data_IF_644268637644
#
_entry.id   IF_644268637644
#
_cell.length_a   1.000
_cell.length_b   1.000
_cell.length_c   1.000
_cell.angle_alpha   90.00
_cell.angle_beta   90.00
_cell.angle_gamma   90.00
#
_symmetry.space_group_name_H-M   'P 1'
#
loop_
_entity.id
_entity.type
_entity.pdbx_description
1 polymer ?
#
# COMPACT_ATOMS: atom_id res chain seq x y z
N UNK A 1 10.61 14.65 6.66
CA UNK A 1 11.44 13.46 7.28
C UNK A 1 10.51 12.54 7.84
N UNK A 2 10.78 11.28 8.06
CA UNK A 2 9.61 10.07 8.09
C UNK A 2 10.48 9.43 8.73
N UNK A 3 9.81 8.42 10.12
CA UNK A 3 10.46 7.03 10.47
C UNK A 3 10.34 5.99 9.67
N UNK A 4 11.54 5.42 9.13
CA UNK A 4 11.18 4.20 8.29
C UNK A 4 11.77 2.84 9.31
N UNK A 5 11.17 1.70 9.40
CA UNK A 5 11.43 0.56 10.20
C UNK A 5 11.84 -0.23 8.90
N UNK A 6 12.94 -0.86 8.86
CA UNK A 6 13.49 -2.08 7.89
C UNK A 6 13.75 -3.32 8.90
N UNK A 7 13.15 -4.56 8.47
CA UNK A 7 13.41 -5.51 9.08
C UNK A 7 13.87 -6.63 7.78
N UNK A 8 15.36 -7.31 8.24
CA UNK A 8 15.94 -8.01 7.38
C UNK A 8 16.62 -8.85 7.91
N UNK A 9 17.18 -9.76 7.75
CA UNK A 9 18.00 -10.68 8.73
C UNK A 9 19.31 -10.85 8.11
N UNK A 10 19.53 -9.92 6.90
CA UNK A 10 20.62 -9.19 5.83
C UNK A 10 21.30 -8.26 6.61
N UNK A 11 22.17 -8.59 7.51
CA UNK A 11 23.07 -7.24 8.64
C UNK A 11 23.20 -5.97 7.31
N UNK A 12 23.94 -6.69 6.47
CA UNK A 12 24.41 -5.72 5.25
C UNK A 12 23.51 -5.17 4.34
N UNK A 13 22.11 -5.32 3.99
CA UNK A 13 21.34 -4.96 3.20
C UNK A 13 20.60 -3.95 4.29
N UNK A 14 20.38 -4.03 5.61
CA UNK A 14 19.97 -3.03 6.82
C UNK A 14 20.89 -1.96 6.65
N UNK A 15 22.56 -1.92 6.56
CA UNK A 15 23.18 -1.00 6.73
C UNK A 15 23.02 -0.58 5.07
N UNK A 16 23.06 -0.81 4.28
CA UNK A 16 22.20 -0.35 2.95
C UNK A 16 21.18 0.28 2.88
N UNK A 17 20.21 0.41 3.46
CA UNK A 17 18.78 0.56 3.26
C UNK A 17 18.81 2.23 4.18
N UNK A 18 19.84 1.86 5.74
CA UNK A 18 19.75 2.75 6.15
C UNK A 18 20.29 4.16 5.67
N UNK A 19 21.50 3.59 5.39
CA UNK A 19 22.37 4.55 4.57
C UNK A 19 22.00 5.24 3.49
N UNK A 20 20.97 4.67 2.62
CA UNK A 20 20.06 5.05 1.77
C UNK A 20 19.21 6.27 1.69
N UNK A 21 18.64 6.19 2.78
CA UNK A 21 17.20 6.51 3.36
C UNK A 21 17.43 7.79 4.32
N UNK A 22 18.60 7.46 4.85
CA UNK A 22 19.03 8.88 5.97
C UNK A 22 19.86 9.80 5.21
N UNK A 23 20.03 9.26 3.61
CA UNK A 23 20.60 11.05 3.14
C UNK A 23 19.50 11.66 2.03
N UNK A 24 18.47 10.77 2.41
CA UNK A 24 17.30 11.29 2.14
C UNK A 24 16.39 12.50 2.96
N UNK A 25 17.00 12.46 3.98
CA UNK A 25 16.46 13.25 5.27
C UNK A 25 15.57 12.37 6.29
N UNK A 26 15.41 10.84 6.20
CA UNK A 26 14.30 10.27 7.32
C UNK A 26 15.85 9.53 8.00
N UNK A 27 14.84 9.09 9.59
CA UNK A 27 15.27 8.16 10.56
C UNK A 27 14.99 6.88 10.23
N UNK A 28 15.73 5.64 10.42
CA UNK A 28 15.58 4.54 9.75
C UNK A 28 16.50 3.59 10.86
N UNK A 29 15.41 2.80 11.87
CA UNK A 29 15.30 1.64 12.70
C UNK A 29 15.72 0.47 11.61
N UNK A 30 16.57 -0.52 12.42
CA UNK A 30 16.63 -1.73 11.37
C UNK A 30 16.14 -2.83 12.62
N UNK A 31 15.87 -3.76 12.21
CA UNK A 31 15.76 -5.39 13.32
C UNK A 31 15.73 -6.38 12.32
N UNK A 32 16.66 -7.10 12.88
CA UNK A 32 16.88 -9.03 11.65
C UNK A 32 16.36 -9.84 12.29
N UNK A 33 14.71 -9.46 12.71
CA UNK A 33 14.00 -10.57 13.15
C UNK A 33 12.59 -9.97 12.93
N UNK A 34 11.55 -10.69 12.67
CA UNK A 34 10.40 -10.39 12.81
C UNK A 34 9.40 -10.14 13.78
N UNK A 35 10.24 -11.17 14.75
CA UNK A 35 9.36 -10.85 16.42
C UNK A 35 9.88 -10.05 17.33
N UNK A 36 11.00 -8.59 16.79
CA UNK A 36 11.42 -7.77 17.39
C UNK A 36 10.52 -6.72 17.10
N UNK A 37 9.45 -6.96 16.18
CA UNK A 37 8.55 -5.80 16.14
C UNK A 37 7.48 -5.32 17.26
N UNK A 38 7.64 -4.87 17.55
CA UNK A 38 6.80 -4.43 18.83
C UNK A 38 5.44 -3.23 18.68
N UNK A 39 4.12 -3.51 19.17
CA UNK A 39 3.86 -2.59 18.77
C UNK A 39 3.89 -1.00 18.64
N UNK A 40 4.61 -0.40 20.10
CA UNK A 40 5.30 0.95 20.45
C UNK A 40 6.68 1.12 18.45
N UNK A 41 6.78 -0.12 18.16
CA UNK A 41 7.74 0.09 17.20
C UNK A 41 7.15 0.34 15.81
N UNK A 42 5.69 -0.72 15.96
CA UNK A 42 5.10 -0.14 14.33
C UNK A 42 4.00 1.07 14.30
N UNK A 43 3.97 1.85 15.63
CA UNK A 43 3.72 2.74 15.53
C UNK A 43 4.25 4.56 15.59
N UNK A 44 5.76 4.14 15.66
CA UNK A 44 7.06 5.09 15.56
C UNK A 44 6.90 4.76 13.84
N UNK A 45 6.73 4.19 13.41
CA UNK A 45 7.20 4.18 11.63
C UNK A 45 6.06 4.53 11.01
N UNK A 46 6.88 5.40 10.03
CA UNK A 46 5.96 5.87 9.02
C UNK A 46 5.54 4.73 7.73
N UNK A 47 6.88 3.90 7.53
CA UNK A 47 6.91 3.46 6.16
C UNK A 47 7.37 2.03 7.20
N UNK A 48 7.15 0.76 7.24
CA UNK A 48 8.17 -0.38 7.02
C UNK A 48 8.40 -1.36 5.95
N UNK A 49 9.49 -1.66 5.50
CA UNK A 49 10.12 -2.98 4.83
C UNK A 49 10.60 -3.87 5.45
N UNK A 50 9.67 -5.02 4.89
CA UNK A 50 9.60 -5.89 5.46
C UNK A 50 10.18 -7.53 4.66
N UNK A 51 11.48 -7.67 4.78
CA UNK A 51 11.91 -8.97 4.05
C UNK A 51 10.99 -10.34 4.54
N UNK A 52 10.49 -10.78 3.49
CA UNK A 52 9.80 -12.22 3.51
C UNK A 52 10.46 -13.58 3.92
N UNK A 53 11.42 -13.41 3.53
CA UNK A 53 12.54 -14.76 4.03
C UNK A 53 13.64 -14.15 5.14
N UNK A 54 12.72 -14.43 6.12
CA UNK A 54 13.39 -14.73 7.44
C UNK A 54 13.74 -15.65 8.21
N UNK A 55 14.67 -16.25 8.78
CA UNK A 55 14.73 -17.18 9.75
C UNK A 55 13.87 -17.36 11.19
N UNK A 56 12.82 -18.13 11.23
CA UNK A 56 12.13 -18.29 12.50
C UNK A 56 10.83 -18.05 11.95
N UNK A 57 10.56 -16.54 11.50
CA UNK A 57 9.17 -15.83 11.21
C UNK A 57 8.97 -15.47 9.95
N UNK A 58 8.12 -15.84 8.99
CA UNK A 58 7.95 -15.58 7.46
C UNK A 58 7.73 -14.07 7.81
N UNK A 59 8.06 -13.47 6.90
CA UNK A 59 7.40 -12.39 6.57
C UNK A 59 5.62 -11.65 6.26
N UNK A 60 4.94 -12.88 5.87
CA UNK A 60 4.08 -12.79 5.51
C UNK A 60 3.28 -13.04 7.15
N UNK A 61 3.60 -13.66 7.44
CA UNK A 61 3.15 -13.87 9.04
C UNK A 61 3.23 -12.47 9.95
N UNK A 62 4.58 -12.31 9.96
CA UNK A 62 4.80 -10.85 10.60
C UNK A 62 3.78 -9.87 10.07
N UNK A 63 3.62 -9.81 8.51
CA UNK A 63 2.59 -8.83 8.60
C UNK A 63 1.33 -8.74 8.73
N UNK A 64 0.58 -10.29 8.74
CA UNK A 64 -0.48 -10.55 9.33
C UNK A 64 -0.82 -9.96 10.50
N UNK A 65 0.67 -10.26 11.13
CA UNK A 65 -0.15 -9.75 12.74
C UNK A 65 0.50 -8.48 12.99
N UNK A 66 1.45 -7.44 12.39
CA UNK A 66 1.51 -6.08 12.55
C UNK A 66 0.66 -5.38 11.47
N UNK A 67 -0.21 -5.49 10.70
CA UNK A 67 -1.37 -4.98 9.95
C UNK A 67 -2.64 -5.03 11.04
N UNK A 68 -2.57 -5.60 12.02
CA UNK A 68 -3.86 -5.07 12.91
C UNK A 68 -3.53 -3.84 14.34
N UNK A 69 -2.33 -3.43 14.01
CA UNK A 69 -1.50 -3.04 15.32
C UNK A 69 -1.06 -1.60 14.06
N UNK A 70 -1.25 -1.62 12.83
CA UNK A 70 -0.78 -0.33 12.19
C UNK A 70 -1.26 0.14 10.84
N UNK A 71 -1.70 1.03 10.01
CA UNK A 71 -2.10 1.51 9.14
C UNK A 71 -0.77 2.01 8.06
N UNK A 72 0.35 2.12 9.17
CA UNK A 72 1.75 2.16 7.82
C UNK A 72 1.49 1.80 6.37
N UNK A 73 2.12 2.23 5.17
CA UNK A 73 2.60 1.56 3.66
C UNK A 73 3.45 0.12 4.38
N UNK A 74 3.44 -0.94 4.41
CA UNK A 74 4.27 -2.32 4.39
C UNK A 74 4.65 -2.64 3.07
N UNK A 75 5.86 -2.41 2.68
CA UNK A 75 6.49 -2.85 1.56
C UNK A 75 7.39 -4.31 1.33
N UNK A 76 7.24 -5.21 1.03
CA UNK A 76 7.57 -6.12 1.04
C UNK A 76 8.96 -6.30 0.30
N UNK A 77 10.38 -6.98 0.92
CA UNK A 77 11.54 -7.23 0.01
C UNK A 77 11.60 -8.63 0.00
N UNK A 78 11.37 -8.94 -1.23
CA UNK A 78 11.63 -10.20 -1.16
C UNK A 78 12.49 -10.72 -2.54
N UNK A 79 13.40 -12.06 -2.39
CA UNK A 79 13.56 -13.15 -3.63
C UNK A 79 12.87 -13.74 -4.39
N UNK A 80 11.39 -13.65 -3.53
CA UNK A 80 10.57 -14.14 -4.38
C UNK A 80 10.01 -13.60 -5.45
N UNK A 81 9.79 -13.84 -6.49
CA UNK A 81 9.20 -13.01 -7.84
C UNK A 81 8.57 -14.09 -7.93
N UNK A 82 7.95 -14.88 -7.60
CA UNK A 82 6.72 -15.36 -8.73
C UNK A 82 5.47 -14.73 -8.19
N UNK A 83 4.35 -14.98 -9.08
CA UNK A 83 2.92 -13.52 -8.94
C UNK A 83 2.64 -14.67 -8.14
N UNK A 84 2.63 -15.50 -7.18
CA UNK A 84 1.37 -16.12 -6.40
C UNK A 84 2.04 -15.31 -4.83
N UNK A 85 3.76 -15.42 -5.21
CA UNK A 85 3.78 -14.42 -3.95
C UNK A 85 3.64 -13.03 -3.43
N UNK A 86 3.87 -12.72 -5.02
CA UNK A 86 3.25 -11.42 -4.58
C UNK A 86 1.86 -10.99 -4.81
N UNK A 87 0.43 -11.76 -5.17
CA UNK A 87 -0.44 -11.84 -4.69
C UNK A 87 -0.84 -12.71 -3.39
N UNK A 88 -0.03 -13.39 -2.45
CA UNK A 88 -0.28 -13.68 -1.51
C UNK A 88 0.27 -12.54 -0.39
N UNK A 89 1.13 -12.06 -1.00
CA UNK A 89 1.86 -10.50 0.05
C UNK A 89 0.92 -9.66 0.46
N UNK A 90 -0.10 -8.98 -1.17
CA UNK A 90 -0.71 -7.98 -1.21
C UNK A 90 -2.12 -8.66 -0.88
N UNK A 91 -2.24 -9.71 -1.04
CA UNK A 91 -3.88 -10.43 -0.68
C UNK A 91 -3.86 -10.28 1.51
N UNK A 92 -2.67 -10.05 1.73
CA UNK A 92 -2.60 -10.12 3.20
C UNK A 92 -2.50 -8.26 3.85
N UNK A 93 -2.38 -7.62 2.96
CA UNK A 93 -2.87 -6.17 3.06
C UNK A 93 -1.45 -5.50 3.13
N UNK A 94 -0.24 -5.83 2.54
CA UNK A 94 0.80 -5.26 1.95
C UNK A 94 0.80 -4.30 1.09
N UNK A 95 0.90 -3.18 0.67
CA UNK A 95 1.37 -2.32 -0.07
C UNK A 95 1.78 -2.06 -1.21
N UNK A 96 3.12 -2.87 -1.24
CA UNK A 96 4.05 -2.72 -2.12
C UNK A 96 4.92 -4.04 -2.40
N UNK A 97 5.82 -4.48 -3.45
CA UNK A 97 6.52 -5.61 -3.37
C UNK A 97 8.00 -4.87 -3.93
N UNK A 98 8.49 -5.41 -3.48
CA UNK A 98 10.30 -5.02 -3.96
C UNK A 98 10.96 -6.51 -4.02
N UNK A 99 11.38 -6.71 -5.56
CA UNK A 99 12.41 -8.10 -5.40
C UNK A 99 13.70 -7.39 -5.43
N UNK A 100 14.15 -8.52 -4.62
CA UNK A 100 15.68 -8.57 -4.31
C UNK A 100 16.51 -9.35 -5.86
N UNK A 101 17.24 -9.18 -6.16
CA UNK A 101 17.67 -7.48 -6.30
C UNK A 101 17.81 -6.73 -6.48
N UNK A 102 17.53 -5.64 -5.54
CA UNK A 102 16.90 -4.17 -6.37
C UNK A 102 17.77 -2.77 -6.35
N UNK A 103 17.46 -2.08 -7.08
CA UNK A 103 18.66 -0.94 -7.30
C UNK A 103 17.84 -0.42 -5.98
N UNK A 104 19.17 0.70 -5.42
CA UNK A 104 19.15 1.66 -4.46
C UNK A 104 17.98 2.68 -4.72
N UNK A 105 17.98 3.49 -6.08
CA UNK A 105 17.55 4.30 -6.63
C UNK A 105 16.02 3.88 -6.39
N UNK A 106 15.42 2.60 -6.84
CA UNK A 106 13.83 1.97 -7.04
C UNK A 106 13.41 2.11 -5.38
N UNK A 107 14.00 1.36 -4.37
CA UNK A 107 13.75 1.42 -3.09
C UNK A 107 13.58 3.38 -2.94
N UNK A 108 14.35 3.99 -2.97
CA UNK A 108 13.75 5.02 -2.66
C UNK A 108 12.90 5.98 -3.23
N UNK A 109 12.70 5.83 -4.39
CA UNK A 109 11.17 5.90 -4.99
C UNK A 109 10.38 5.28 -4.95
N UNK A 110 10.08 4.13 -4.33
CA UNK A 110 8.77 3.44 -3.77
C UNK A 110 8.65 4.07 -2.80
N UNK A 111 9.82 4.61 -1.45
CA UNK A 111 9.37 4.83 -0.30
C UNK A 111 9.10 5.88 -0.45
N UNK A 112 9.90 7.16 -1.01
CA UNK A 112 9.42 8.38 -1.45
C UNK A 112 7.88 8.82 -2.13
N UNK A 113 7.27 8.00 -3.05
CA UNK A 113 5.63 7.62 -3.24
C UNK A 113 4.86 7.32 -1.88
N UNK A 114 5.12 6.32 -1.27
CA UNK A 114 4.62 5.70 -0.16
C UNK A 114 4.32 6.85 0.99
N UNK A 115 5.43 7.49 1.39
CA UNK A 115 5.86 8.77 1.83
C UNK A 115 4.99 10.29 1.55
N UNK A 116 4.85 10.30 0.41
CA UNK A 116 4.05 11.56 -0.27
C UNK A 116 2.92 11.51 -0.08
N UNK A 117 2.37 10.53 0.22
CA UNK A 117 0.90 10.03 -0.13
C UNK A 117 0.11 11.20 1.53
N UNK A 118 1.43 10.58 2.75
CA UNK A 118 0.92 11.19 4.04
C UNK A 118 1.05 12.20 4.08
N UNK A 119 1.86 13.05 2.99
CA UNK A 119 1.77 14.84 3.65
C UNK A 119 0.73 15.58 2.56
N UNK A 120 0.21 14.94 1.84
CA UNK A 120 -0.71 15.86 1.38
C UNK A 120 -2.21 15.76 1.87
N UNK A 121 -2.29 17.06 2.65
CA UNK A 121 -3.34 17.56 3.48
C UNK A 121 -4.38 18.56 2.10
N UNK A 122 -5.36 17.85 2.13
CA UNK A 122 -6.70 18.68 1.46
C UNK A 122 -7.48 18.26 2.74
N UNK A 123 -8.14 19.88 3.35
CA UNK A 123 -9.31 20.01 3.95
C UNK A 123 -10.75 19.69 3.42
N UNK A 124 -11.08 18.81 3.01
CA UNK A 124 -12.36 18.65 2.28
C UNK A 124 -12.67 16.86 2.79
N UNK A 125 -13.99 16.87 2.31
CA UNK A 125 -14.73 15.89 2.62
C UNK A 125 -15.38 15.95 1.23
N UNK A 126 -15.68 14.42 0.52
CA UNK A 126 -16.08 14.52 -0.85
C UNK A 126 -16.81 12.75 -0.96
N UNK A 127 -18.09 13.18 -1.34
CA UNK A 127 -18.87 12.06 -1.59
C UNK A 127 -19.25 11.57 -2.67
N UNK A 128 -19.09 10.11 -3.16
CA UNK A 128 -18.52 9.80 -4.28
C UNK A 128 -19.70 8.34 -4.33
N UNK A 129 -20.72 8.26 -5.06
CA UNK A 129 -21.54 7.34 -5.49
C UNK A 129 -22.15 6.61 -4.24
N UNK A 130 -22.46 7.41 -2.94
CA UNK A 130 -23.00 6.87 -2.01
C UNK A 130 -21.36 6.43 -1.02
N UNK A 131 -20.35 6.80 -1.18
CA UNK A 131 -19.05 6.52 -0.52
C UNK A 131 -18.53 8.43 -0.09
N UNK A 132 -18.30 8.30 1.45
CA UNK A 132 -17.59 9.38 1.97
C UNK A 132 -16.77 9.42 1.95
N UNK A 133 -15.54 10.40 1.73
CA UNK A 133 -14.13 10.37 1.71
C UNK A 133 -14.01 11.62 2.61
N UNK A 134 -13.13 11.07 3.45
CA UNK A 134 -12.44 11.87 4.52
C UNK A 134 -10.92 12.21 4.03
N UNK A 135 -10.43 13.13 3.22
CA UNK A 135 -9.35 13.13 2.33
C UNK A 135 -8.21 13.79 3.62
N UNK A 136 -8.38 14.15 4.40
CA UNK A 136 -7.58 14.68 5.82
C UNK A 136 -7.34 13.55 6.58
N UNK A 137 -8.37 12.94 6.93
CA UNK A 137 -8.46 11.60 7.69
C UNK A 137 -7.29 10.09 6.76
N UNK A 138 -7.83 10.91 5.53
CA UNK A 138 -7.41 9.19 4.51
C UNK A 138 -8.94 8.55 4.93
N UNK A 139 -9.68 8.49 5.16
CA UNK A 139 -10.21 7.30 5.58
C UNK A 139 -11.55 7.41 4.59
N UNK A 140 -12.01 6.47 3.87
CA UNK A 140 -13.74 6.11 3.65
C UNK A 140 -14.66 5.77 4.57
N UNK A 141 -15.94 5.92 4.35
CA UNK A 141 -16.95 5.15 4.79
C UNK A 141 -18.32 5.55 3.95
N UNK A 142 -18.87 4.19 4.10
CA UNK A 142 -20.32 3.73 3.64
C UNK A 142 -21.64 3.73 4.38
N UNK A 143 -22.92 4.45 4.20
CA UNK A 143 -23.35 5.01 5.07
C UNK A 143 -22.79 5.11 6.93
N UNK A 144 -22.30 5.69 6.63
CA UNK A 144 -21.36 5.92 8.28
C UNK A 144 -20.06 4.55 8.53
N UNK A 145 -20.76 3.48 8.44
CA UNK A 145 -19.32 2.71 8.73
C UNK A 145 -18.21 2.81 7.71
N UNK A 146 -17.01 2.84 8.60
CA UNK A 146 -15.57 3.55 7.87
C UNK A 146 -14.89 1.91 7.43
N UNK A 147 -14.27 2.15 5.71
CA UNK A 147 -14.07 0.93 5.42
C UNK A 147 -12.52 0.39 5.78
N UNK A 148 -12.44 -0.61 6.05
CA UNK A 148 -10.95 -0.94 6.79
C UNK A 148 -9.85 -1.00 5.44
N UNK A 149 -9.57 0.21 5.38
CA UNK A 149 -8.73 0.37 3.86
C UNK A 149 -6.87 0.54 4.53
N UNK A 150 -6.74 -0.17 3.23
CA UNK A 150 -4.74 -0.03 3.72
C UNK A 150 -4.76 1.26 3.12
N UNK A 151 -3.87 1.70 3.19
CA UNK A 151 -3.40 3.57 2.81
C UNK A 151 -3.33 3.10 0.90
N UNK A 152 -2.88 2.54 0.68
CA UNK A 152 -2.97 2.26 -1.18
C UNK A 152 -4.26 1.57 -1.45
N UNK A 153 -4.97 0.89 -1.00
CA UNK A 153 -6.59 0.99 -1.36
C UNK A 153 -7.34 2.25 -1.33
N UNK A 154 -7.04 3.02 0.28
CA UNK A 154 -7.92 3.87 0.00
C UNK A 154 -7.40 5.28 -1.34
N UNK A 155 -5.71 5.34 -1.51
CA UNK A 155 -5.01 5.81 -2.47
C UNK A 155 -6.03 5.86 -4.08
N UNK A 156 -6.06 4.35 -4.17
CA UNK A 156 -6.27 4.01 -5.42
C UNK A 156 -8.38 4.09 -5.36
N UNK A 157 -8.70 4.29 -4.38
CA UNK A 157 -10.33 4.28 -4.25
C UNK A 157 -10.60 6.43 -4.48
N UNK A 158 -9.68 6.95 -3.79
CA UNK A 158 -9.25 8.28 -4.13
C UNK A 158 -9.16 8.56 -5.08
N UNK A 159 -8.22 8.41 -6.01
CA UNK A 159 -8.02 8.52 -7.35
C UNK A 159 -8.95 7.83 -8.20
N UNK A 160 -9.25 6.81 -8.04
CA UNK A 160 -10.45 6.88 -8.71
C UNK A 160 -11.80 7.22 -8.35
N UNK A 161 -12.02 7.83 -7.60
CA UNK A 161 -13.28 8.74 -7.23
C UNK A 161 -13.13 10.18 -7.53
N UNK A 162 -12.05 10.76 -7.30
CA UNK A 162 -11.93 11.97 -7.57
C UNK A 162 -12.03 12.22 -9.82
N UNK A 163 -12.12 11.36 -9.95
CA UNK A 163 -11.80 11.40 -11.79
C UNK A 163 -12.87 9.93 -12.24
N UNK A 164 -14.63 10.00 -11.11
CA UNK A 164 -15.09 9.32 -11.67
C UNK A 164 -16.28 9.67 -13.23
N UNK A 165 -16.43 8.34 -13.71
CA UNK A 165 -16.70 8.22 -14.92
C UNK A 165 -15.37 7.60 -16.02
N UNK A 166 -13.92 8.43 -15.69
CA UNK A 166 -12.98 8.22 -16.66
C UNK A 166 -12.42 6.68 -16.03
N UNK A 167 -11.82 6.35 -17.10
CA UNK A 167 -10.98 4.58 -17.14
C UNK A 167 -10.05 5.05 -16.90
N UNK A 168 -9.23 4.46 -16.16
CA UNK A 168 -7.63 4.47 -15.86
C UNK A 168 -7.08 2.81 -16.46
N UNK A 169 -6.03 3.23 -17.29
CA UNK A 169 -5.32 1.23 -17.01
C UNK A 169 -4.78 1.19 -15.40
N UNK A 170 -3.89 -0.04 -15.68
CA UNK A 170 -3.75 -0.31 -14.32
C UNK A 170 -2.61 0.11 -14.45
N UNK A 171 -1.37 0.56 -15.37
CA UNK A 171 -0.19 1.10 -15.36
C UNK A 171 -0.40 2.94 -14.75
N UNK A 172 -1.54 3.13 -15.87
CA UNK A 172 -2.19 4.70 -14.98
C UNK A 172 -2.54 4.53 -13.74
N UNK A 173 -3.13 3.81 -13.27
CA UNK A 173 -3.40 3.97 -11.70
C UNK A 173 -2.30 3.25 -11.14
N UNK A 174 -1.04 2.75 -10.97
CA UNK A 174 0.48 2.22 -10.36
C UNK A 174 0.85 3.52 -10.53
N UNK A 175 1.09 4.33 -11.49
CA UNK A 175 1.97 5.35 -11.75
C UNK A 175 1.27 6.70 -10.67
N UNK A 176 0.34 6.87 -10.89
CA UNK A 176 -0.96 8.03 -10.43
C UNK A 176 -0.57 7.81 -8.24
N UNK A 177 -0.71 6.45 -8.04
CA UNK A 177 -0.54 5.31 -6.75
C UNK A 177 0.43 5.28 -6.36
N UNK A 178 1.50 5.06 -7.09
CA UNK A 178 2.85 4.40 -6.52
C UNK A 178 4.26 4.83 -7.33
N UNK A 179 3.78 6.10 -8.29
CA UNK A 179 4.54 6.90 -9.11
C UNK A 179 5.60 5.82 -10.07
N UNK A 180 6.45 6.87 -10.64
CA UNK A 180 7.18 6.13 -12.34
C UNK A 180 8.27 5.46 -12.34
N UNK A 181 8.99 5.34 -11.35
CA UNK A 181 10.38 4.66 -11.64
C UNK A 181 10.11 2.64 -10.97
N UNK A 182 9.39 2.36 -11.16
CA UNK A 182 8.93 0.55 -10.84
C UNK A 182 8.41 0.23 -12.20
N UNK A 183 8.64 -0.80 -12.85
CA UNK A 183 8.09 -2.11 -13.20
C UNK A 183 6.49 -2.01 -12.86
N UNK A 184 5.65 -1.41 -13.64
CA UNK A 184 4.24 -1.11 -13.18
C UNK A 184 3.40 -2.92 -12.82
N UNK A 185 3.99 -3.37 -11.57
CA UNK A 185 3.47 -5.04 -11.21
C UNK A 185 1.60 -4.75 -11.77
N UNK A 186 1.21 -5.11 -12.87
CA UNK A 186 -0.32 -4.99 -13.33
C UNK A 186 -1.00 -5.72 -12.14
N UNK A 187 -0.30 -6.73 -11.34
CA UNK A 187 -0.81 -8.14 -10.77
C UNK A 187 -1.34 -7.38 -9.06
N UNK A 188 -0.58 -6.09 -8.67
CA UNK A 188 -0.69 -5.45 -7.69
C UNK A 188 -1.96 -4.36 -7.47
N UNK A 189 -2.76 -3.70 -8.50
CA UNK A 189 -3.29 -3.12 -8.85
C UNK A 189 -4.83 -4.01 -9.06
N UNK A 190 -4.42 -5.11 -9.91
CA UNK A 190 -5.30 -6.13 -9.82
C UNK A 190 -5.69 -6.61 -8.30
N UNK A 191 -5.00 -6.81 -7.48
CA UNK A 191 -5.38 -7.77 -6.04
C UNK A 191 -5.91 -6.22 -4.93
N UNK A 192 -5.37 -5.17 -4.97
CA UNK A 192 -6.10 -4.01 -4.15
C UNK A 192 -7.78 -3.93 -4.80
N UNK A 193 -7.74 -3.85 -5.97
CA UNK A 193 -8.86 -3.59 -6.47
C UNK A 193 -9.89 -4.79 -6.16
N UNK A 194 -9.53 -5.91 -5.83
CA UNK A 194 -10.45 -7.37 -5.62
C UNK A 194 -10.62 -6.87 -3.64
N UNK A 195 -9.43 -6.56 -3.31
CA UNK A 195 -9.90 -6.35 -1.54
C UNK A 195 -10.37 -5.71 -1.15
N UNK A 196 -10.13 -3.97 -2.15
CA UNK A 196 -11.23 -2.51 -2.02
C UNK A 196 -12.38 -3.43 -2.39
N UNK A 197 -12.96 -4.00 -3.04
CA UNK A 197 -14.36 -4.73 -3.74
C UNK A 197 -14.74 -5.58 -2.14
N UNK A 198 -13.76 -6.33 -1.94
CA UNK A 198 -14.42 -7.31 -0.68
C UNK A 198 -14.81 -6.22 0.63
N UNK A 199 -14.32 -5.62 0.91
CA UNK A 199 -14.47 -4.26 2.10
C UNK A 199 -15.87 -3.60 1.74
N UNK A 200 -15.47 -3.10 0.67
CA UNK A 200 -16.97 -2.54 0.36
C UNK A 200 -18.43 -3.44 0.09
N UNK A 201 -17.95 -4.53 -0.01
CA UNK A 201 -19.33 -5.88 0.28
C UNK A 201 -19.53 -5.97 1.78
N UNK A 202 -18.63 -6.43 2.53
CA UNK A 202 -18.55 -6.34 4.18
C UNK A 202 -19.37 -4.80 4.86
N UNK A 203 -19.07 -3.72 3.84
CA UNK A 203 -20.08 -2.38 4.25
C UNK A 203 -21.16 -2.72 4.01
N UNK A 204 -21.70 -3.57 3.10
CA UNK A 204 -23.34 -3.46 2.95
C UNK A 204 -23.25 -2.58 1.19
N UNK A 205 -22.27 -2.22 0.59
CA UNK A 205 -22.13 -2.23 -0.75
C UNK A 205 -22.75 -3.75 -1.61
N UNK A 206 -23.98 -3.75 -2.17
CA UNK A 206 -24.86 -4.53 -3.07
C UNK A 206 -23.41 -5.19 -4.12
N UNK A 207 -23.12 -4.37 -4.42
CA UNK A 207 -23.20 -4.24 -6.27
C UNK A 207 -21.56 -3.50 -6.49
N UNK A 208 -20.16 -3.97 -5.48
CA UNK A 208 -19.47 -3.20 -5.55
C UNK A 208 -18.21 -2.88 -7.22
N UNK A 209 -18.83 -3.93 -7.91
CA UNK A 209 -18.18 -4.15 -8.97
C UNK A 209 -18.79 -2.90 -10.00
N UNK A 210 -20.28 -2.85 -9.85
CA UNK A 210 -20.74 -1.35 -10.49
C UNK A 210 -20.18 0.07 -9.74
N UNK A 211 -19.70 -0.30 -9.03
CA UNK A 211 -19.25 0.83 -7.94
C UNK A 211 -17.80 0.71 -8.65
N UNK A 212 -17.22 0.36 -8.24
CA UNK A 212 -15.78 0.24 -8.87
C UNK A 212 -15.50 -0.82 -9.82
N UNK A 213 -16.14 -0.22 -11.26
CA UNK A 213 -16.04 -1.04 -12.67
C UNK A 213 -14.92 -1.47 -13.09
N UNK A 214 -14.87 -2.70 -13.57
CA UNK A 214 -13.78 -3.35 -14.70
C UNK A 214 -14.16 -3.34 -16.50
N UNK A 215 -13.46 -2.13 -16.61
CA UNK A 215 -13.53 -1.85 -18.02
C UNK A 215 -12.72 -3.08 -19.02
N UNK A 216 -13.37 -4.25 -19.41
CA UNK A 216 -12.51 -5.15 -19.67
C UNK A 216 -11.88 -5.09 -20.67
N UNK A 217 -10.33 -5.31 -20.85
CA UNK A 217 -8.98 -4.86 -21.37
C UNK A 217 -8.52 -3.38 -21.77
N UNK A 218 -9.52 -2.94 -20.85
CA UNK A 218 -8.70 -1.24 -20.52
C UNK A 218 -8.09 -1.56 -19.31
N UNK A 219 -9.32 -1.79 -18.18
CA UNK A 219 -8.92 -1.06 -16.72
C UNK A 219 -10.03 -0.88 -15.85
N UNK A 220 -9.80 0.19 -15.24
CA UNK A 220 -10.90 0.36 -14.02
C UNK A 220 -11.63 0.96 -14.25
N UNK A 221 -12.74 2.00 -13.25
CA UNK A 221 -13.25 2.96 -13.36
C UNK A 221 -14.39 2.99 -12.23
N UNK A 222 -14.62 4.14 -11.58
CA UNK A 222 -15.59 4.14 -10.25
C UNK A 222 -16.30 4.97 -11.24
N UNK A 223 -17.77 4.47 -10.61
CA UNK A 223 -18.71 5.05 -11.21
C UNK A 223 -19.19 6.22 -11.01
N UNK A 224 -19.37 6.84 -12.12
CA UNK A 224 -20.19 8.50 -12.49
C UNK A 224 -21.36 8.75 -11.28
N UNK A 225 -21.43 9.91 -11.05
CA UNK A 225 -22.40 10.38 -11.05
C UNK A 225 -23.59 10.59 -11.90
N UNK A 226 -24.70 10.22 -12.44
CA UNK A 226 -25.81 10.66 -13.18
C UNK A 226 -26.40 11.49 -12.48
#
# INVERSE_FOLDING_TARGET
MANILAVDDNLELCKLIRTALERDGHRVETRQAGGALTEPLCRWADCILLDVMMPGEDGFAVCRRIRSLTEVPILFLSARTDEAAVLEGLGIGADDFLSKPFRVAELRARVAAHLRRQSRTPAHRMVRSGVAFDLTARSAAVEGTVLPLTRSEYAICEYLALHAGQTFTKEQIYEAVFGIDGTADDTAVTQHIKNIRAKLRAAGVSEPEKLLNTVWGVGYRWKSED
#
